data_IF_099443955490
#
_entry.id   IF_099443955490
#
_cell.length_a   1.000
_cell.length_b   1.000
_cell.length_c   1.000
_cell.angle_alpha   90.00
_cell.angle_beta   90.00
_cell.angle_gamma   90.00
#
_symmetry.space_group_name_H-M   'P 1'
#
loop_
_entity.id
_entity.type
_entity.pdbx_description
1 polymer ?
#
# COMPACT_ATOMS: atom_id res chain seq x y z
N UNK A 1 -15.43 -13.21 22.32
CA UNK A 1 -16.15 -11.72 21.51
C UNK A 1 -15.60 -11.70 20.50
N UNK A 2 -15.29 -11.71 19.15
CA UNK A 2 -14.39 -11.28 18.26
C UNK A 2 -14.75 -9.58 18.04
N UNK A 3 -14.35 -8.73 18.05
CA UNK A 3 -14.51 -7.27 17.73
C UNK A 3 -13.82 -7.18 16.61
N UNK A 4 -14.65 -6.74 15.93
CA UNK A 4 -15.21 -6.89 14.40
C UNK A 4 -15.29 -5.64 13.56
N UNK A 5 -14.61 -4.51 13.19
CA UNK A 5 -14.59 -3.30 12.80
C UNK A 5 -13.93 -3.20 11.26
N UNK A 6 -14.78 -2.56 10.35
CA UNK A 6 -13.91 -2.27 9.08
C UNK A 6 -14.05 -1.26 8.62
N UNK A 7 -13.03 0.02 8.32
CA UNK A 7 -13.05 1.58 7.91
C UNK A 7 -12.72 1.92 6.62
N UNK A 8 -12.04 0.70 5.83
CA UNK A 8 -11.72 1.22 4.18
C UNK A 8 -12.22 -0.23 4.04
N UNK A 9 -11.52 -0.18 2.82
CA UNK A 9 -11.90 -1.35 1.77
C UNK A 9 -13.26 -0.85 1.07
N UNK A 10 -13.80 0.49 0.74
CA UNK A 10 -15.02 0.19 0.54
C UNK A 10 -15.39 1.88 -0.53
N UNK A 11 -14.04 2.00 -1.39
CA UNK A 11 -13.25 2.81 -2.38
C UNK A 11 -12.94 4.03 -2.45
N UNK A 12 -12.30 4.45 -3.70
CA UNK A 12 -11.80 5.68 -3.19
C UNK A 12 -12.32 6.73 -2.96
N UNK A 13 -13.74 6.76 -2.45
CA UNK A 13 -14.57 7.89 -1.76
C UNK A 13 -14.47 7.81 -0.94
N UNK A 14 -14.05 7.27 0.47
CA UNK A 14 -14.00 7.36 1.33
C UNK A 14 -12.39 6.14 2.07
N UNK A 15 -11.44 6.53 2.61
CA UNK A 15 -10.48 6.00 3.33
C UNK A 15 -9.87 4.57 2.51
N UNK A 16 -9.84 4.55 1.40
CA UNK A 16 -8.67 3.65 0.98
C UNK A 16 -7.55 4.37 0.00
N UNK A 17 -6.80 5.38 0.93
CA UNK A 17 -5.38 5.99 0.49
C UNK A 17 -4.41 5.14 0.53
N UNK A 18 -4.12 3.99 0.58
CA UNK A 18 -3.37 3.50 1.49
C UNK A 18 -2.60 2.04 0.21
N UNK A 19 -4.07 1.74 -0.99
CA UNK A 19 -3.74 0.89 -2.10
C UNK A 19 -2.72 1.38 -3.34
N UNK A 20 -2.18 0.47 -3.65
CA UNK A 20 -1.63 1.30 -4.98
C UNK A 20 -2.72 1.58 -5.74
N UNK A 21 -3.99 1.34 -6.33
CA UNK A 21 -4.59 2.03 -7.13
C UNK A 21 -4.74 3.62 -6.65
N UNK A 22 -4.47 4.07 -5.49
CA UNK A 22 -4.36 5.53 -4.61
C UNK A 22 -3.08 6.12 -5.04
N UNK A 23 -1.91 5.42 -4.97
CA UNK A 23 -0.90 5.76 -5.18
C UNK A 23 -0.37 6.09 -6.69
N UNK A 24 -1.07 4.96 -7.31
CA UNK A 24 -0.65 5.05 -9.01
C UNK A 24 -1.70 6.89 -8.92
N UNK A 25 -2.79 6.66 -8.46
CA UNK A 25 -3.83 7.83 -9.44
C UNK A 25 -2.48 9.10 -8.55
N UNK A 26 -2.59 9.08 -7.52
CA UNK A 26 -1.69 10.35 -7.39
C UNK A 26 -0.57 10.68 -7.77
N UNK A 27 0.24 9.74 -8.55
CA UNK A 27 1.33 9.98 -9.66
C UNK A 27 1.02 10.65 -10.68
N UNK A 28 -0.34 10.04 -11.04
CA UNK A 28 -0.59 10.66 -12.11
C UNK A 28 -1.51 12.09 -12.27
N UNK A 29 -2.02 12.28 -11.23
CA UNK A 29 -2.60 13.72 -10.10
C UNK A 29 -1.17 14.80 -10.19
N UNK A 30 -0.39 13.92 -9.71
CA UNK A 30 1.36 14.93 -9.94
C UNK A 30 1.45 15.70 -10.92
N UNK A 31 1.12 14.70 -11.77
CA UNK A 31 2.37 15.11 -13.28
C UNK A 31 0.83 15.91 -13.89
N UNK A 32 -0.42 15.84 -13.64
CA UNK A 32 -1.15 16.54 -14.13
C UNK A 32 -0.89 18.06 -13.59
N UNK A 33 -1.05 17.97 -12.01
CA UNK A 33 -0.96 19.29 -11.66
C UNK A 33 0.56 20.17 -12.01
N UNK A 34 1.54 19.71 -12.28
CA UNK A 34 2.64 20.20 -12.70
C UNK A 34 2.80 20.68 -14.10
N UNK A 35 1.91 20.06 -15.26
CA UNK A 35 1.38 20.27 -16.20
C UNK A 35 0.88 21.20 -16.53
N UNK A 36 -0.39 21.42 -15.69
CA UNK A 36 -1.75 22.47 -16.12
C UNK A 36 -2.20 23.13 -14.99
N UNK A 37 -1.60 22.95 -13.84
CA UNK A 37 -2.24 23.95 -12.70
C UNK A 37 -1.06 24.14 -11.50
N UNK A 38 0.31 24.61 -12.04
CA UNK A 38 1.38 24.96 -11.72
C UNK A 38 1.65 24.47 -10.56
N UNK A 39 1.60 23.12 -10.74
CA UNK A 39 2.46 21.86 -9.24
C UNK A 39 3.81 22.25 -9.51
N UNK A 40 4.22 22.10 -8.67
CA UNK A 40 6.13 21.46 -8.58
C UNK A 40 6.71 20.79 -9.19
N UNK A 41 7.63 21.04 -9.71
CA UNK A 41 8.28 20.02 -10.77
C UNK A 41 9.14 18.22 -9.69
N UNK A 42 8.33 17.49 -10.99
CA UNK A 42 8.49 16.20 -9.98
C UNK A 42 9.15 14.97 -11.24
N UNK A 43 10.06 13.89 -10.58
CA UNK A 43 10.24 13.35 -11.69
C UNK A 43 9.66 12.12 -11.93
N UNK A 44 8.54 12.05 -11.41
CA UNK A 44 7.03 11.30 -11.58
C UNK A 44 6.52 11.27 -12.87
N UNK A 45 7.09 12.99 -13.05
CA UNK A 45 6.17 13.13 -14.15
C UNK A 45 6.30 12.52 -15.61
N UNK A 46 7.84 12.56 -15.75
CA UNK A 46 8.62 11.54 -16.65
C UNK A 46 7.85 10.32 -16.75
N UNK A 47 8.13 9.63 -15.83
CA UNK A 47 7.35 7.97 -15.52
C UNK A 47 6.12 7.80 -16.10
N UNK A 48 4.79 8.83 -15.36
CA UNK A 48 3.96 8.89 -16.29
C UNK A 48 3.53 9.40 -17.57
N UNK A 49 4.30 9.92 -18.10
CA UNK A 49 4.47 10.20 -19.43
C UNK A 49 4.70 9.01 -20.31
N UNK A 50 5.77 7.81 -19.66
CA UNK A 50 6.56 7.20 -20.99
C UNK A 50 5.64 6.14 -20.14
N UNK A 51 4.35 5.99 -19.33
CA UNK A 51 3.72 5.14 -19.11
C UNK A 51 2.67 5.14 -19.92
N UNK A 52 1.82 6.30 -20.42
CA UNK A 52 0.97 6.79 -21.27
C UNK A 52 1.58 6.71 -22.55
N UNK A 53 3.06 6.58 -22.71
CA UNK A 53 3.77 7.11 -24.39
C UNK A 53 3.10 8.75 -24.79
N UNK A 54 3.30 9.82 -23.89
CA UNK A 54 3.16 10.89 -24.32
C UNK A 54 4.06 12.03 -24.79
N UNK A 55 3.98 12.21 -25.53
CA UNK A 55 5.03 13.15 -26.41
C UNK A 55 5.54 14.71 -26.36
N UNK A 56 3.94 15.22 -26.23
CA UNK A 56 3.08 16.45 -25.65
C UNK A 56 2.47 16.28 -24.55
N UNK A 57 2.75 17.30 -23.88
CA UNK A 57 1.37 17.82 -22.59
C UNK A 57 0.29 17.98 -22.92
N UNK A 58 0.21 18.24 -23.91
CA UNK A 58 -1.58 18.69 -24.90
C UNK A 58 -2.25 17.32 -25.51
N UNK A 59 -1.46 15.80 -25.63
CA UNK A 59 -2.07 14.39 -25.17
C UNK A 59 -2.16 14.05 -24.17
N UNK A 60 -2.05 14.99 -23.22
CA UNK A 60 -2.14 14.37 -21.66
C UNK A 60 -3.74 13.48 -21.63
N UNK A 61 -4.80 14.28 -21.73
CA UNK A 61 -5.62 14.01 -21.78
C UNK A 61 -6.75 12.71 -22.31
N UNK A 62 -5.91 13.04 -23.62
CA UNK A 62 -6.73 11.83 -24.04
C UNK A 62 -5.83 10.44 -24.15
N UNK A 63 -4.60 10.56 -23.90
CA UNK A 63 -3.64 9.44 -23.44
C UNK A 63 -4.44 8.68 -21.75
N UNK A 64 -4.73 9.87 -20.88
CA UNK A 64 -5.12 9.31 -19.74
C UNK A 64 -6.53 8.53 -20.04
N UNK A 65 -7.36 8.80 -21.14
CA UNK A 65 -9.17 8.30 -21.47
C UNK A 65 -8.59 6.75 -21.99
N UNK A 66 -7.76 7.04 -22.59
CA UNK A 66 -7.53 5.89 -23.46
C UNK A 66 -6.84 4.87 -23.22
N UNK A 67 -5.86 4.62 -22.30
CA UNK A 67 -4.93 3.78 -21.62
C UNK A 67 -4.93 3.48 -20.33
N UNK A 68 -5.63 2.34 -20.00
CA UNK A 68 -5.08 1.78 -18.32
C UNK A 68 -4.25 2.29 -17.19
N UNK A 69 -4.17 2.84 -16.38
CA UNK A 69 -3.46 3.16 -15.44
C UNK A 69 -2.48 1.80 -15.12
N UNK A 70 -0.58 1.48 -15.35
CA UNK A 70 -0.04 0.39 -14.97
C UNK A 70 0.30 0.60 -13.69
N UNK A 71 -0.71 0.16 -12.74
CA UNK A 71 -0.78 1.03 -10.90
C UNK A 71 1.02 -0.29 -10.82
N UNK A 72 1.20 -0.85 -11.04
CA UNK A 72 2.61 -1.46 -10.71
C UNK A 72 4.13 -1.05 -11.06
N UNK A 73 3.76 -0.35 -12.40
CA UNK A 73 5.08 0.30 -12.68
C UNK A 73 5.07 1.87 -12.41
N UNK A 74 3.96 2.15 -12.19
CA UNK A 74 3.80 3.72 -11.04
C UNK A 74 4.45 3.40 -9.85
N UNK A 75 3.99 2.53 -8.77
CA UNK A 75 4.35 2.59 -7.71
C UNK A 75 6.11 2.18 -7.37
N UNK A 76 5.96 1.49 -8.76
CA UNK A 76 7.56 1.27 -8.35
C UNK A 76 8.54 2.16 -8.49
N UNK A 77 8.03 2.87 -9.65
CA UNK A 77 8.63 4.43 -10.05
C UNK A 77 8.55 5.40 -8.71
N UNK A 78 7.53 5.77 -8.20
CA UNK A 78 6.86 6.34 -7.37
C UNK A 78 7.95 6.54 -5.81
N UNK A 79 8.03 4.94 -5.75
CA UNK A 79 8.83 4.83 -4.50
C UNK A 79 10.78 5.16 -4.76
N UNK A 80 11.04 4.57 -6.21
CA UNK A 80 12.35 4.86 -6.60
C UNK A 80 12.93 6.50 -6.76
N UNK A 81 11.51 7.83 -7.12
CA UNK A 81 11.59 8.85 -7.02
C UNK A 81 11.54 9.31 -5.57
N UNK A 82 11.15 8.68 -4.87
CA UNK A 82 10.89 9.28 -3.65
C UNK A 82 12.89 9.11 -3.09
N UNK A 83 13.40 7.76 -3.35
CA UNK A 83 14.67 7.59 -3.05
C UNK A 83 15.82 8.68 -3.85
N UNK A 84 15.28 9.24 -4.81
CA UNK A 84 16.01 10.49 -5.44
C UNK A 84 15.86 11.49 -4.84
N UNK A 85 15.22 11.71 -3.81
CA UNK A 85 14.81 12.64 -2.88
C UNK A 85 13.81 13.81 -3.76
N UNK A 86 12.85 13.45 -4.62
CA UNK A 86 11.95 14.04 -5.58
C UNK A 86 10.81 14.28 -4.47
N UNK A 87 10.55 15.65 -4.17
CA UNK A 87 9.57 15.59 -2.79
C UNK A 87 8.13 15.96 -3.57
N UNK A 88 7.74 15.75 -4.11
CA UNK A 88 6.37 15.70 -4.72
C UNK A 88 6.09 13.77 -4.21
N UNK A 89 7.01 13.03 -4.85
CA UNK A 89 6.86 11.39 -5.19
C UNK A 89 6.73 11.35 -3.38
N UNK A 90 7.91 11.59 -2.18
CA UNK A 90 8.06 11.74 -1.07
C UNK A 90 6.38 12.27 -0.47
N UNK A 91 6.33 12.99 -0.58
CA UNK A 91 4.91 14.09 0.03
C UNK A 91 3.79 12.76 -0.23
N UNK A 92 3.63 12.00 -1.63
CA UNK A 92 2.33 11.00 -1.80
C UNK A 92 2.68 10.36 -0.95
N UNK A 93 4.07 9.84 -1.07
CA UNK A 93 3.84 8.56 0.34
C UNK A 93 3.81 9.11 1.63
N UNK A 94 3.90 9.81 1.84
CA UNK A 94 3.87 10.49 3.44
C UNK A 94 2.34 10.64 3.71
N UNK A 95 1.73 11.66 2.72
CA UNK A 95 -0.12 11.64 2.76
C UNK A 95 -0.30 10.48 3.18
N UNK A 96 -0.31 9.03 2.43
CA UNK A 96 -1.09 7.61 2.10
C UNK A 96 -0.77 7.18 3.47
N UNK A 97 0.91 7.31 3.89
CA UNK A 97 0.91 6.95 5.50
C UNK A 97 0.34 7.43 6.59
N UNK A 98 0.30 8.84 6.38
CA UNK A 98 -0.87 9.53 7.09
C UNK A 98 -2.20 9.61 7.34
N UNK A 99 -2.91 9.16 6.37
CA UNK A 99 -4.41 9.09 6.24
C UNK A 99 -4.97 7.73 6.65
N UNK A 100 -3.63 6.72 6.29
CA UNK A 100 -4.01 5.61 7.13
C UNK A 100 -3.76 5.01 7.92
N UNK A 101 -2.31 5.76 9.15
CA UNK A 101 -2.50 6.22 10.37
C UNK A 101 -3.30 6.79 11.16
N UNK A 102 -4.29 8.21 10.79
CA UNK A 102 -5.82 8.10 11.09
C UNK A 102 -6.46 7.12 11.06
N UNK A 103 -6.92 6.48 9.92
CA UNK A 103 -7.80 5.27 9.87
C UNK A 103 -7.30 4.17 11.20
N UNK A 104 -6.07 4.01 11.03
CA UNK A 104 -5.62 3.17 12.23
C UNK A 104 -6.14 3.40 13.51
N UNK A 105 -5.33 4.67 13.99
CA UNK A 105 -5.86 5.47 15.36
C UNK A 105 -7.18 5.38 15.45
N UNK A 106 -8.05 5.57 14.48
CA UNK A 106 -9.66 5.97 14.67
C UNK A 106 -9.77 5.00 15.06
N UNK A 107 -9.84 3.28 14.33
CA UNK A 107 -10.09 2.25 15.13
C UNK A 107 -9.74 1.83 16.60
N UNK A 108 -8.17 2.67 16.97
CA UNK A 108 -7.85 2.21 18.17
C UNK A 108 -8.83 2.50 19.39
N UNK A 109 -9.20 3.72 18.46
CA UNK A 109 -9.51 4.65 19.43
C UNK A 109 -11.37 4.20 19.73
N UNK A 110 -12.05 4.17 18.52
CA UNK A 110 -13.50 3.77 18.56
C UNK A 110 -13.83 2.49 19.43
N UNK A 111 -12.99 1.47 19.20
CA UNK A 111 -12.82 0.32 20.25
C UNK A 111 -12.05 0.09 21.58
N UNK A 112 -11.62 1.36 21.63
CA UNK A 112 -11.28 1.06 22.86
C UNK A 112 -9.91 0.35 23.28
N UNK A 113 -8.74 0.07 22.05
CA UNK A 113 -8.60 -1.29 22.44
C UNK A 113 -7.04 -1.37 23.23
N UNK A 114 -6.80 -2.02 23.82
CA UNK A 114 -6.21 -1.88 24.97
C UNK A 114 -4.41 -2.51 24.55
N UNK A 115 -3.60 -1.72 25.20
CA UNK A 115 -2.07 -2.41 25.41
C UNK A 115 -2.22 -4.08 25.46
N UNK A 116 -1.32 -4.78 24.97
CA UNK A 116 -0.26 -4.38 24.01
C UNK A 116 -1.07 -4.35 22.65
N UNK A 117 -0.82 -3.44 22.07
CA UNK A 117 -1.62 -3.33 20.55
C UNK A 117 -0.39 -3.81 19.35
N UNK A 118 -1.21 -5.25 18.66
CA UNK A 118 -0.13 -5.61 17.53
C UNK A 118 -0.79 -4.46 15.93
N UNK A 119 -0.33 -4.17 15.34
CA UNK A 119 -0.95 -3.79 13.93
C UNK A 119 0.28 -4.29 12.74
N UNK A 120 -0.38 -5.43 12.23
CA UNK A 120 0.27 -5.98 11.02
C UNK A 120 -0.52 -5.21 9.73
N UNK A 121 1.02 -4.81 8.80
CA UNK A 121 0.64 -4.35 7.43
C UNK A 121 0.59 -5.48 6.37
N UNK A 122 0.18 -5.53 6.05
CA UNK A 122 -0.54 -6.46 5.03
C UNK A 122 -0.39 -5.80 3.82
N UNK A 123 -0.13 -6.69 2.34
CA UNK A 123 0.16 -6.27 1.02
C UNK A 123 1.31 -6.15 0.92
N UNK A 124 1.07 -6.11 -0.76
CA UNK A 124 2.56 -5.87 -1.76
C UNK A 124 3.35 -4.09 -1.52
N UNK A 125 2.20 -3.41 -1.27
CA UNK A 125 2.59 -1.79 -0.93
C UNK A 125 3.55 -2.04 0.04
N UNK A 126 3.36 -1.96 0.99
CA UNK A 126 4.09 -2.46 2.44
C UNK A 126 5.18 -3.28 2.24
N UNK A 127 5.03 -5.16 2.03
CA UNK A 127 6.13 -5.66 1.77
C UNK A 127 7.44 -5.86 0.78
N UNK A 128 6.96 -4.73 -0.48
CA UNK A 128 7.67 -4.64 -1.39
C UNK A 128 7.95 -2.89 -1.13
N UNK A 129 8.38 -1.89 -0.42
CA UNK A 129 8.45 -0.82 -0.36
C UNK A 129 9.59 -0.84 -0.02
N UNK A 130 10.23 -0.02 -1.35
CA UNK A 130 12.26 0.27 -1.19
C UNK A 130 11.98 1.56 -0.42
N UNK A 131 11.30 2.32 0.15
CA UNK A 131 11.44 3.89 0.99
C UNK A 131 10.51 3.82 2.10
N UNK A 132 10.91 4.31 3.54
CA UNK A 132 10.48 4.44 4.67
C UNK A 132 9.66 5.76 4.43
N UNK A 133 9.14 6.35 3.77
CA UNK A 133 8.51 7.70 4.14
C UNK A 133 7.10 7.19 4.27
N UNK A 134 6.31 6.13 3.64
CA UNK A 134 5.28 6.01 4.03
C UNK A 134 5.21 5.64 5.58
N UNK A 135 5.72 4.63 5.87
CA UNK A 135 5.98 3.17 7.15
C UNK A 135 6.22 4.21 8.35
N UNK A 136 7.37 5.31 8.27
CA UNK A 136 7.49 5.72 8.97
C UNK A 136 6.70 6.60 9.50
N UNK A 137 6.09 7.85 8.58
CA UNK A 137 4.96 8.44 8.76
C UNK A 137 3.43 8.01 9.13
N UNK A 138 3.16 7.03 8.93
CA UNK A 138 2.18 5.86 9.07
C UNK A 138 2.12 5.76 11.13
N UNK A 139 3.56 5.22 11.03
CA UNK A 139 4.17 4.89 12.30
C UNK A 139 4.16 5.84 13.67
N UNK A 140 4.38 7.40 13.03
CA UNK A 140 4.11 8.56 13.83
C UNK A 140 3.14 9.11 14.05
N UNK A 141 1.99 8.65 12.72
CA UNK A 141 1.08 9.38 13.26
C UNK A 141 -0.41 8.40 14.24
N UNK A 142 -0.15 7.22 14.24
CA UNK A 142 -0.81 6.78 14.91
C UNK A 142 -0.30 6.51 16.20
N UNK A 143 0.94 6.41 16.65
CA UNK A 143 1.55 6.85 18.07
C UNK A 143 1.10 7.94 18.48
N UNK A 144 1.19 9.43 17.75
CA UNK A 144 1.01 10.67 17.98
C UNK A 144 -0.42 10.89 18.33
N UNK A 145 -1.27 10.22 17.59
CA UNK A 145 -2.85 10.30 17.59
C UNK A 145 -3.24 9.34 18.81
N UNK A 146 -3.15 8.41 18.88
CA UNK A 146 -3.59 6.98 19.91
C UNK A 146 -2.64 7.25 21.71
N UNK A 147 -1.70 7.92 21.79
CA UNK A 147 -0.48 7.73 22.77
C UNK A 147 -0.40 6.59 23.25
N UNK A 148 -0.66 5.48 22.10
CA UNK A 148 -0.05 3.96 22.80
C UNK A 148 0.62 3.39 22.48
N UNK A 149 1.47 2.16 23.38
CA UNK A 149 2.36 1.46 22.78
C UNK A 149 1.61 0.46 21.44
N UNK A 150 2.58 1.02 20.42
CA UNK A 150 2.25 -0.36 19.24
C UNK A 150 3.18 -1.03 18.68
N UNK A 151 3.70 -2.12 18.45
CA UNK A 151 3.99 -2.66 17.72
C UNK A 151 4.10 -2.95 16.25
N UNK A 152 4.75 -2.51 15.76
CA UNK A 152 4.18 -2.81 13.83
C UNK A 152 5.18 -3.77 13.30
N UNK A 153 4.40 -4.88 13.02
CA UNK A 153 4.85 -6.09 11.97
C UNK A 153 4.60 -6.06 10.48
N UNK A 154 5.26 -5.60 9.54
CA UNK A 154 5.03 -5.72 8.05
C UNK A 154 5.22 -7.43 7.79
N UNK A 155 4.17 -7.85 7.31
CA UNK A 155 3.93 -9.09 6.63
C UNK A 155 4.59 -9.03 5.01
N UNK A 156 5.52 -9.64 5.20
CA UNK A 156 6.59 -10.07 4.33
C UNK A 156 5.54 -11.52 3.13
N UNK A 157 4.87 -11.87 3.96
CA UNK A 157 4.60 -13.26 3.08
C UNK A 157 2.99 -12.90 2.56
N UNK A 158 2.60 -13.91 1.90
CA UNK A 158 1.41 -13.74 0.99
C UNK A 158 0.16 -14.17 1.62
N UNK A 159 -0.87 -12.97 1.52
CA UNK A 159 -1.72 -13.14 2.63
C UNK A 159 -2.62 -14.30 1.87
N UNK A 160 -2.82 -14.54 0.61
CA UNK A 160 -3.24 -15.91 0.72
C UNK A 160 -2.61 -17.22 1.29
N UNK A 161 -1.58 -17.17 1.89
CA UNK A 161 -0.77 -18.23 2.79
C UNK A 161 -1.47 -18.33 3.91
N UNK A 162 -1.91 -17.00 4.70
CA UNK A 162 -3.01 -17.07 5.46
C UNK A 162 -4.15 -17.74 5.53
N UNK A 163 -4.82 -17.42 4.64
CA UNK A 163 -6.17 -18.06 3.72
C UNK A 163 -6.33 -19.26 3.84
N UNK A 164 -5.23 -20.22 2.93
CA UNK A 164 -4.83 -21.24 3.24
C UNK A 164 -4.43 -22.03 4.34
N UNK A 165 -3.70 -21.89 5.33
CA UNK A 165 -3.65 -22.46 6.69
C UNK A 165 -5.20 -21.97 7.11
N UNK A 166 -5.86 -21.15 7.19
CA UNK A 166 -6.99 -20.87 7.88
C UNK A 166 -8.03 -21.69 7.24
N UNK A 167 -7.90 -22.14 6.27
CA UNK A 167 -8.87 -23.06 5.51
C UNK A 167 -8.45 -24.51 6.24
N UNK A 168 -7.43 -25.09 5.96
CA UNK A 168 -6.62 -26.29 6.83
C UNK A 168 -6.93 -26.33 8.43
N UNK A 169 -7.02 -25.14 9.13
CA UNK A 169 -7.47 -25.36 10.33
C UNK A 169 -8.44 -25.48 10.46
N UNK A 170 -9.83 -24.96 9.60
CA UNK A 170 -11.36 -25.12 9.91
C UNK A 170 -11.72 -26.35 9.33
N UNK A 171 -10.86 -27.32 8.28
CA UNK A 171 -11.09 -28.65 7.68
C UNK A 171 -10.62 -29.75 8.83
N UNK A 172 -9.91 -29.61 9.48
CA UNK A 172 -8.55 -30.17 10.65
C UNK A 172 -9.58 -30.32 11.90
N UNK A 173 -10.32 -29.39 11.93
CA UNK A 173 -10.72 -28.92 13.57
C UNK A 173 -9.63 -28.76 14.43
N UNK A 174 -7.69 -28.16 13.97
CA UNK A 174 -6.72 -28.29 14.17
C UNK A 174 -5.66 -27.40 13.83
N UNK A 175 -5.10 -26.50 14.59
CA UNK A 175 -4.48 -25.21 14.16
C UNK A 175 -3.35 -26.43 13.27
N UNK A 176 -2.78 -25.87 12.03
CA UNK A 176 -1.70 -26.28 11.09
C UNK A 176 -0.31 -26.14 11.89
N UNK A 177 0.56 -27.26 12.10
CA UNK A 177 1.70 -27.64 13.00
C UNK A 177 2.47 -26.60 12.19
N UNK A 178 3.88 -26.67 12.56
CA UNK A 178 5.16 -25.90 11.82
C UNK A 178 5.49 -26.57 10.72
N UNK A 179 4.93 -28.17 10.32
CA UNK A 179 5.79 -29.14 8.88
C UNK A 179 4.71 -28.33 8.08
N UNK A 180 3.17 -28.55 8.32
CA UNK A 180 2.37 -28.25 7.71
C UNK A 180 2.16 -26.68 6.84
N UNK A 181 2.50 -25.62 7.79
CA UNK A 181 2.94 -24.63 7.66
C UNK A 181 3.94 -24.19 6.46
N UNK A 182 5.13 -24.70 6.74
CA UNK A 182 6.53 -24.89 5.81
C UNK A 182 6.39 -25.11 4.73
N UNK A 183 5.25 -26.88 4.48
CA UNK A 183 5.04 -27.20 3.49
C UNK A 183 3.71 -26.38 2.18
N UNK A 184 3.12 -25.60 3.13
CA UNK A 184 2.52 -24.86 2.32
C UNK A 184 2.60 -23.02 1.52
N UNK A 185 4.16 -22.96 2.80
CA UNK A 185 4.86 -21.71 2.26
C UNK A 185 5.80 -22.41 0.88
N UNK A 186 6.20 -23.69 0.78
CA UNK A 186 6.94 -23.88 -0.26
C UNK A 186 6.58 -24.16 -1.08
N UNK A 187 4.92 -24.22 -1.48
CA UNK A 187 4.13 -24.83 -2.65
C UNK A 187 3.47 -23.42 -2.84
N UNK A 188 3.72 -22.56 -2.16
CA UNK A 188 3.21 -20.85 -2.28
C UNK A 188 4.42 -20.44 -3.49
N UNK A 189 5.42 -20.64 -2.67
CA UNK A 189 6.75 -19.80 -3.19
C UNK A 189 6.62 -20.74 -4.59
N UNK A 190 6.87 -22.00 -4.68
CA UNK A 190 7.03 -22.86 -5.95
C UNK A 190 5.44 -22.03 -6.89
N UNK A 191 4.79 -21.90 -6.72
CA UNK A 191 4.10 -21.36 -7.48
C UNK A 191 3.69 -20.06 -8.09
N UNK A 192 4.03 -18.96 -7.12
CA UNK A 192 4.63 -17.74 -7.38
C UNK A 192 5.22 -17.42 -8.64
N UNK A 193 6.74 -18.04 -8.34
CA UNK A 193 7.58 -17.89 -9.32
C UNK A 193 7.40 -18.37 -10.80
N UNK A 194 6.89 -19.65 -10.57
CA UNK A 194 6.79 -20.52 -11.57
C UNK A 194 5.53 -19.44 -12.91
N UNK A 195 4.85 -18.39 -12.11
CA UNK A 195 3.95 -17.49 -12.77
C UNK A 195 4.30 -16.33 -13.26
N UNK A 196 5.89 -15.72 -12.97
CA UNK A 196 6.38 -14.99 -12.99
C UNK A 196 7.48 -14.97 -13.78
N UNK A 197 8.01 -16.58 -14.56
CA UNK A 197 8.66 -16.72 -16.26
C UNK A 197 7.69 -17.26 -16.72
#
# INVERSE_FOLDING_TARGET
>A
MLFRSQIGGIGYVAGDEGGGSYLARAAVRTAFDECFRFGPQSLITKDVFNMYEIDDKKDFSNAIVSKKIDSTFLIKSLFNRANQNDLPSIKILRDSGENMGKSIAGVITELNIKEPIQIILAGSVWAKATNDEMLNRFKEVVTTLTKKRCDFLVLNESPVMGAILWALELANEKLPDVDLKNKVMKSIHHYQNNLMN
#
